data_IF_457236956719
#
_entry.id   IF_457236956719
#
_cell.length_a   1.000
_cell.length_b   1.000
_cell.length_c   1.000
_cell.angle_alpha   90.00
_cell.angle_beta   90.00
_cell.angle_gamma   90.00
#
_symmetry.space_group_name_H-M   'P 1'
#
loop_
_entity.id
_entity.type
_entity.pdbx_description
1 polymer ?
#
# COMPACT_ATOMS: atom_id res chain seq x y z
N UNK A 1 0.26 -13.28 -16.87
CA UNK A 1 0.86 -12.31 -17.55
C UNK A 1 -0.53 -11.41 -18.54
N UNK A 2 -1.84 -11.77 -17.32
CA UNK A 2 -2.45 -10.80 -17.99
C UNK A 2 -2.61 -9.50 -17.66
N UNK A 3 -3.27 -8.41 -18.04
CA UNK A 3 -2.91 -6.72 -17.76
C UNK A 3 -2.81 -6.37 -16.32
N UNK A 4 -2.55 -6.84 -15.07
CA UNK A 4 -2.33 -7.12 -13.63
C UNK A 4 -1.08 -7.45 -13.15
N UNK A 5 -0.67 -6.74 -12.16
CA UNK A 5 -0.24 -7.96 -11.34
C UNK A 5 -0.65 -7.94 -9.99
N UNK A 6 -0.18 -8.88 -9.58
CA UNK A 6 -0.64 -9.46 -8.07
C UNK A 6 0.28 -8.87 -6.86
N UNK A 7 -0.88 -8.50 -5.86
CA UNK A 7 0.15 -7.67 -5.03
C UNK A 7 -0.34 -8.21 -3.75
N UNK A 8 0.99 -8.56 -2.76
CA UNK A 8 0.78 -8.97 -1.35
C UNK A 8 1.63 -8.41 -0.29
N UNK A 9 1.07 -7.91 0.31
CA UNK A 9 1.95 -7.51 1.74
C UNK A 9 1.88 -7.94 3.12
N UNK A 10 2.54 -8.07 3.37
CA UNK A 10 2.23 -8.36 5.41
C UNK A 10 3.07 -7.79 6.38
N UNK A 11 2.66 -6.90 7.42
CA UNK A 11 3.58 -6.53 7.99
C UNK A 11 3.43 -7.42 9.49
N UNK A 12 4.73 -6.83 10.46
CA UNK A 12 4.31 -7.71 11.86
C UNK A 12 5.38 -6.81 12.51
N UNK A 13 4.68 -6.53 14.14
CA UNK A 13 5.60 -6.20 15.01
C UNK A 13 7.10 -6.88 15.91
N UNK A 14 7.49 -5.86 15.50
CA UNK A 14 9.19 -6.86 16.12
C UNK A 14 9.54 -6.16 17.58
N UNK A 15 10.07 -6.66 18.67
CA UNK A 15 10.68 -6.33 19.80
C UNK A 15 11.88 -5.62 19.34
N UNK A 16 13.20 -5.50 20.60
CA UNK A 16 14.19 -4.59 20.79
C UNK A 16 15.08 -5.36 20.18
N UNK A 17 15.13 -6.96 20.09
CA UNK A 17 15.91 -8.01 20.19
C UNK A 17 15.61 -8.18 18.16
N UNK A 18 14.76 -7.62 17.31
CA UNK A 18 14.39 -8.22 16.27
C UNK A 18 13.52 -9.21 15.88
N UNK A 19 13.47 -9.84 17.00
CA UNK A 19 12.16 -10.58 17.30
C UNK A 19 10.79 -10.41 16.81
N UNK A 20 10.57 -11.41 15.94
CA UNK A 20 8.85 -10.64 15.63
C UNK A 20 7.81 -11.53 16.59
N UNK A 21 7.25 -10.33 16.95
CA UNK A 21 6.06 -10.59 18.29
C UNK A 21 4.52 -10.83 17.79
N UNK A 22 4.56 -10.23 16.89
CA UNK A 22 2.74 -10.65 16.05
C UNK A 22 2.48 -9.93 14.94
N UNK A 23 1.88 -10.55 14.22
CA UNK A 23 1.15 -10.03 12.42
C UNK A 23 0.37 -8.60 12.58
N UNK A 24 0.60 -7.69 11.95
CA UNK A 24 -0.03 -6.80 11.64
C UNK A 24 -0.77 -6.33 10.52
N UNK A 25 -0.80 -5.41 9.85
CA UNK A 25 -1.64 -4.94 8.63
C UNK A 25 -1.01 -6.53 7.46
N UNK A 26 -2.01 -6.34 7.34
CA UNK A 26 -1.93 -7.55 5.62
C UNK A 26 -2.70 -6.73 4.39
N UNK A 27 -2.24 -6.54 3.61
CA UNK A 27 -3.37 -6.17 2.18
C UNK A 27 -2.81 -7.26 0.92
N UNK A 28 -4.01 -7.55 0.17
CA UNK A 28 -3.82 -8.21 -0.71
C UNK A 28 -4.42 -7.58 -2.00
N UNK A 29 -4.24 -7.78 -3.11
CA UNK A 29 -5.06 -7.47 -5.07
C UNK A 29 -4.57 -7.13 -5.87
N UNK A 30 -4.55 -6.26 -6.69
CA UNK A 30 -4.02 -6.31 -7.93
C UNK A 30 -3.82 -4.75 -8.63
N UNK A 31 -2.42 -4.46 -8.79
CA UNK A 31 -2.24 -3.59 -9.60
C UNK A 31 -2.51 -3.49 -11.15
N UNK A 32 -3.46 -2.60 -12.03
CA UNK A 32 -3.93 -2.90 -13.63
C UNK A 32 -3.03 -1.66 -14.01
N UNK A 33 -2.36 -1.54 -15.17
CA UNK A 33 -1.87 -0.61 -15.69
C UNK A 33 -2.78 -0.11 -16.71
N UNK A 34 -3.56 0.82 -16.73
CA UNK A 34 -3.96 2.12 -17.95
C UNK A 34 -3.28 2.58 -19.09
N UNK A 35 -3.26 2.69 -20.51
CA UNK A 35 -2.34 3.87 -21.01
C UNK A 35 -0.66 3.80 -20.74
N UNK A 36 -0.10 3.30 -20.27
CA UNK A 36 1.12 2.86 -20.12
C UNK A 36 1.62 3.69 -18.51
N UNK A 37 0.85 4.71 -18.16
CA UNK A 37 1.22 5.81 -17.35
C UNK A 37 -0.23 5.80 -16.36
N UNK A 38 -1.30 5.33 -16.13
CA UNK A 38 -2.25 5.45 -15.19
C UNK A 38 -2.63 3.80 -14.59
N UNK A 39 -3.17 4.13 -13.31
CA UNK A 39 -2.34 2.98 -12.47
C UNK A 39 -3.93 2.93 -11.82
N UNK A 40 -4.96 1.89 -12.08
CA UNK A 40 -5.77 1.83 -10.89
C UNK A 40 -5.49 0.35 -9.88
N UNK A 41 -5.74 0.34 -8.89
CA UNK A 41 -5.45 -0.85 -7.73
C UNK A 41 -6.05 -0.60 -6.67
N UNK A 42 -6.62 -1.81 -6.63
CA UNK A 42 -7.92 -2.39 -5.57
C UNK A 42 -7.07 -3.40 -4.32
N UNK A 43 -7.25 -3.21 -3.43
CA UNK A 43 -6.60 -3.62 -1.82
C UNK A 43 -7.99 -4.18 -1.32
N UNK A 44 -7.56 -5.26 -0.42
CA UNK A 44 -8.54 -5.73 0.74
C UNK A 44 -7.68 -6.22 1.65
N UNK A 45 -8.33 -5.48 2.99
CA UNK A 45 -7.28 -5.42 4.02
C UNK A 45 -7.54 -6.96 4.83
N UNK A 46 -6.89 -7.52 5.68
CA UNK A 46 -7.22 -8.27 6.62
C UNK A 46 -8.41 -7.72 7.82
N UNK A 47 -8.13 -5.93 8.27
CA UNK A 47 -9.28 -5.05 8.84
C UNK A 47 -10.96 -5.18 8.46
N UNK A 48 -11.37 -5.84 7.27
CA UNK A 48 -12.40 -5.82 6.97
C UNK A 48 -12.76 -4.46 6.11
N UNK A 49 -11.40 -4.06 5.81
CA UNK A 49 -11.89 -2.80 4.41
C UNK A 49 -11.26 -3.44 2.90
N UNK A 50 -12.19 -2.50 2.24
CA UNK A 50 -11.20 -2.58 0.81
C UNK A 50 -10.90 -0.90 0.63
N UNK A 51 -9.92 -1.03 -0.98
CA UNK A 51 -9.95 0.21 -1.00
C UNK A 51 -9.23 0.44 -2.65
N UNK A 52 -9.95 1.23 -3.46
CA UNK A 52 -9.47 1.63 -4.51
C UNK A 52 -8.89 2.81 -4.70
N UNK A 53 -7.54 2.36 -5.67
CA UNK A 53 -6.40 3.37 -5.70
C UNK A 53 -6.50 4.06 -7.02
N UNK A 54 -6.15 5.38 -7.45
CA UNK A 54 -5.91 5.84 -8.80
C UNK A 54 -4.74 6.53 -8.58
N UNK A 55 -3.41 6.61 -9.59
CA UNK A 55 -2.48 7.18 -9.44
C UNK A 55 -1.73 7.26 -11.22
N UNK A 56 -0.60 7.28 -11.07
CA UNK A 56 0.53 7.93 -12.06
C UNK A 56 1.79 7.22 -12.01
N UNK A 57 2.24 7.05 -13.36
CA UNK A 57 3.79 6.24 -13.14
C UNK A 57 4.42 7.22 -14.07
N UNK A 58 5.46 7.30 -13.43
CA UNK A 58 6.45 9.02 -13.73
C UNK A 58 7.88 8.50 -13.46
N UNK A 59 8.34 6.99 -14.55
CA UNK A 59 9.65 6.54 -14.30
C UNK A 59 9.76 5.65 -13.48
N UNK A 60 10.91 5.99 -12.55
CA UNK A 60 10.69 5.13 -11.30
C UNK A 60 9.82 5.29 -10.06
N UNK A 61 9.01 6.16 -10.03
CA UNK A 61 8.31 6.69 -9.22
C UNK A 61 6.51 6.34 -9.79
N UNK A 62 6.03 6.37 -8.44
CA UNK A 62 4.61 5.82 -8.11
C UNK A 62 3.76 7.06 -7.61
N UNK A 63 2.56 7.67 -8.02
CA UNK A 63 1.91 8.17 -6.91
C UNK A 63 0.35 7.63 -7.05
N UNK A 64 0.39 7.32 -5.60
CA UNK A 64 -1.33 6.97 -6.17
C UNK A 64 -2.26 7.68 -5.00
N UNK A 65 -3.30 8.28 -5.20
CA UNK A 65 -4.25 8.69 -3.91
C UNK A 65 -5.68 7.96 -3.88
N UNK A 66 -6.08 7.62 -2.66
CA UNK A 66 -7.19 6.61 -2.67
C UNK A 66 -8.46 7.35 -3.67
N UNK A 67 -9.22 6.98 -3.87
CA UNK A 67 -10.45 7.36 -4.63
C UNK A 67 -11.93 6.84 -4.00
N UNK A 68 -11.82 5.39 -3.80
CA UNK A 68 -12.98 5.07 -2.96
C UNK A 68 -12.46 3.71 -1.78
N UNK A 69 -13.57 4.05 -0.22
CA UNK A 69 -13.20 2.65 0.46
C UNK A 69 -14.56 1.70 0.58
N UNK A 70 -14.67 0.73 1.00
CA UNK A 70 -15.45 -0.24 1.31
C UNK A 70 -15.39 -0.69 3.26
N UNK A 71 -16.03 -0.57 3.48
CA UNK A 71 -15.70 -1.21 4.86
C UNK A 71 -16.74 -1.96 5.71
N UNK A 72 -16.59 -3.28 6.32
CA UNK A 72 -17.53 -4.20 6.34
C UNK A 72 -18.38 -3.49 7.83
N UNK A 73 -19.38 -4.24 8.45
CA UNK A 73 -20.05 -3.47 9.22
C UNK A 73 -19.34 -3.04 10.77
N UNK A 74 -18.45 -4.02 11.19
CA UNK A 74 -17.83 -3.71 12.14
C UNK A 74 -16.28 -2.63 12.17
N UNK A 75 -15.97 -2.75 11.06
CA UNK A 75 -14.07 -2.51 10.63
C UNK A 75 -14.57 -0.51 10.21
N UNK A 76 -14.06 0.40 10.57
CA UNK A 76 -13.51 1.69 10.15
C UNK A 76 -12.73 2.15 8.84
N UNK A 77 -12.75 2.49 7.82
CA UNK A 77 -12.08 2.61 6.81
C UNK A 77 -11.15 3.91 6.64
N UNK A 78 -10.11 4.18 6.50
CA UNK A 78 -9.63 5.43 6.46
C UNK A 78 -10.26 6.29 5.49
N UNK A 79 -10.39 7.66 5.75
CA UNK A 79 -11.08 8.44 4.68
C UNK A 79 -10.56 9.38 4.11
N UNK A 80 -8.78 9.63 3.64
CA UNK A 80 -8.35 9.58 2.57
C UNK A 80 -7.03 9.10 2.99
N UNK A 81 -6.74 8.77 1.77
CA UNK A 81 -5.12 8.22 1.99
C UNK A 81 -4.05 8.68 0.51
N UNK A 82 -2.73 8.75 0.63
CA UNK A 82 -2.16 9.17 -0.56
C UNK A 82 -0.40 7.79 -0.26
N UNK A 83 -0.16 7.20 -1.58
CA UNK A 83 0.84 6.47 -1.26
C UNK A 83 1.49 6.88 -2.13
N UNK A 84 3.12 6.80 -2.30
CA UNK A 84 4.18 7.32 -3.01
C UNK A 84 5.27 6.05 -2.41
N UNK A 85 5.67 5.48 -4.11
CA UNK A 85 6.41 5.02 -4.01
C UNK A 85 7.92 5.14 -4.69
N UNK A 86 8.61 4.67 -5.25
CA UNK A 86 10.15 5.16 -5.54
C UNK A 86 11.07 3.76 -5.68
N UNK A 87 11.96 3.54 -6.54
CA UNK A 87 12.87 2.70 -6.63
C UNK A 87 14.12 3.82 -7.08
N UNK A 88 15.06 3.82 -6.06
CA UNK A 88 15.53 4.59 -5.21
C UNK A 88 17.44 3.42 -5.13
N UNK A 89 18.00 3.35 -5.69
CA UNK A 89 19.24 2.53 -5.71
C UNK A 89 19.08 0.98 -5.57
N UNK A 90 17.76 0.43 -6.65
CA UNK A 90 17.61 -1.20 -6.57
C UNK A 90 16.29 -1.47 -5.50
N UNK A 91 16.93 -0.70 -4.11
CA UNK A 91 15.41 -0.52 -3.33
C UNK A 91 13.74 -0.17 -3.48
N UNK A 92 13.35 -0.60 -3.48
CA UNK A 92 11.88 0.40 -2.83
C UNK A 92 11.38 0.88 -1.77
N UNK A 93 11.50 2.38 -2.19
CA UNK A 93 10.77 3.18 -1.05
C UNK A 93 9.12 3.46 -1.31
N UNK A 94 8.75 3.26 0.17
CA UNK A 94 7.12 3.38 0.12
C UNK A 94 6.89 4.60 1.42
N UNK A 95 6.25 5.33 1.05
CA UNK A 95 5.25 6.56 1.68
C UNK A 95 4.11 6.09 1.95
N UNK A 96 3.45 5.91 3.11
CA UNK A 96 1.65 6.59 3.42
C UNK A 96 1.09 7.35 4.18
N UNK A 97 0.71 8.53 3.82
CA UNK A 97 -0.36 9.11 4.77
C UNK A 97 -1.66 8.71 4.48
N UNK A 98 -2.29 9.26 5.73
CA UNK A 98 -3.37 8.93 5.75
C UNK A 98 -4.60 10.02 6.99
N UNK A 99 -6.16 10.18 6.18
CA UNK A 99 -6.33 11.02 7.27
C UNK A 99 -6.96 9.76 7.45
N UNK A 100 -7.45 10.13 9.58
CA UNK A 100 -8.08 9.03 9.97
C UNK A 100 -7.97 9.77 11.56
N UNK A 101 -9.08 9.07 11.97
CA UNK A 101 -9.43 9.08 13.30
C UNK A 101 -9.15 10.96 13.64
N UNK A 102 -10.10 11.70 13.07
CA UNK A 102 -10.11 13.10 12.98
C UNK A 102 -8.53 13.85 12.66
N UNK A 103 -7.67 13.08 12.59
CA UNK A 103 -6.40 13.91 12.27
C UNK A 103 -6.79 14.10 10.21
N UNK A 104 -6.41 15.12 9.73
CA UNK A 104 -5.90 15.89 8.28
C UNK A 104 -5.07 14.82 8.05
N UNK A 105 -5.16 14.59 6.55
CA UNK A 105 -3.76 13.39 5.96
C UNK A 105 -2.31 14.11 6.10
N UNK A 106 -1.59 12.88 7.13
CA UNK A 106 -0.87 12.85 6.85
C UNK A 106 0.27 11.91 7.13
N UNK A 107 1.55 11.55 7.49
CA UNK A 107 2.73 10.71 7.25
C UNK A 107 1.29 9.64 8.36
N UNK A 108 1.90 8.62 8.34
CA UNK A 108 1.26 7.27 8.95
C UNK A 108 2.49 6.21 8.77
N UNK A 109 2.95 5.90 7.65
CA UNK A 109 3.86 4.85 7.68
C UNK A 109 4.95 5.37 6.24
N UNK A 110 6.08 4.73 6.90
CA UNK A 110 7.35 4.90 5.30
C UNK A 110 7.91 3.61 5.44
N UNK A 111 8.64 2.97 4.56
CA UNK A 111 9.74 1.82 4.42
C UNK A 111 10.61 1.95 2.82
N UNK A 112 11.97 1.29 3.60
CA UNK A 112 12.36 0.84 2.09
C UNK A 112 12.75 -1.14 2.28
N UNK A 113 12.57 -1.28 1.05
CA UNK A 113 12.89 -2.48 1.06
C UNK A 113 13.87 -3.01 -0.04
N UNK A 114 14.42 -4.18 0.08
CA UNK A 114 15.47 -4.76 -0.59
C UNK A 114 14.70 -5.84 -1.83
N UNK A 115 15.16 -5.85 -2.76
CA UNK A 115 14.97 -7.43 -3.65
C UNK A 115 15.42 -8.72 -3.14
N UNK A 116 14.39 -9.10 -2.96
CA UNK A 116 14.81 -10.95 -2.75
C UNK A 116 14.61 -11.13 -4.29
N UNK A 117 15.63 -11.76 -4.46
CA UNK A 117 16.15 -12.96 -5.58
C UNK A 117 15.18 -14.09 -4.76
N UNK A 118 14.50 -14.71 -5.74
CA UNK A 118 14.01 -16.10 -5.05
C UNK A 118 15.20 -17.09 -5.22
N UNK A 119 15.24 -17.94 -3.80
CA UNK A 119 16.08 -19.22 -3.34
C UNK A 119 15.56 -20.17 -4.73
#
# INVERSE_FOLDING_TARGET
GQNYLNYFSRTWEIDDDNEIVKPHDSEVGFWRVRDKEVLEVVLSHNSGTNEGWLGLIRGPKIQLAMDKTYESPSAKAIAAGSRLYGLVEGQLFTSLDVEKDGHELQAYMWSSLERQSEN
#
